data_IF_685568898945
#
_entry.id   IF_685568898945
#
_cell.length_a   1.000
_cell.length_b   1.000
_cell.length_c   1.000
_cell.angle_alpha   90.00
_cell.angle_beta   90.00
_cell.angle_gamma   90.00
#
_symmetry.space_group_name_H-M   'P 1'
#
loop_
_entity.id
_entity.type
_entity.pdbx_description
1 polymer ?
#
# COMPACT_ATOMS: atom_id res chain seq x y z
N UNK A 1 7.70 16.93 8.34
CA UNK A 1 8.22 15.46 7.85
C UNK A 1 8.14 14.02 6.96
N UNK A 2 8.59 14.11 6.01
CA UNK A 2 8.69 13.05 5.20
C UNK A 2 9.25 11.49 5.81
N UNK A 3 7.98 10.76 5.61
CA UNK A 3 7.86 9.27 5.84
C UNK A 3 8.17 8.29 4.89
N UNK A 4 9.30 7.74 4.99
CA UNK A 4 9.32 6.27 3.74
C UNK A 4 9.41 4.66 4.47
N UNK A 5 8.48 3.94 4.09
CA UNK A 5 8.81 2.47 4.69
C UNK A 5 9.37 1.87 3.93
N UNK A 6 9.92 0.91 4.39
CA UNK A 6 10.98 0.02 3.64
C UNK A 6 10.66 -1.45 4.19
N UNK A 7 9.66 -2.28 3.39
CA UNK A 7 9.41 -3.41 3.32
C UNK A 7 10.35 -4.55 3.55
N UNK A 8 10.65 -5.49 4.62
CA UNK A 8 11.63 -6.53 4.58
C UNK A 8 10.96 -7.92 4.54
N UNK A 9 9.48 -7.75 4.23
CA UNK A 9 9.29 -9.26 3.14
C UNK A 9 8.28 -9.13 2.03
N UNK A 10 8.14 -10.16 1.20
CA UNK A 10 7.04 -9.95 0.10
C UNK A 10 5.61 -9.66 0.33
N UNK A 11 5.40 -10.33 1.67
CA UNK A 11 3.66 -10.07 2.02
C UNK A 11 3.77 -8.24 2.36
N UNK A 12 4.65 -8.09 3.10
CA UNK A 12 4.36 -6.33 3.48
C UNK A 12 4.43 -5.10 2.18
N UNK A 13 5.52 -6.24 1.60
CA UNK A 13 5.97 -4.85 0.12
C UNK A 13 4.80 -5.43 -0.69
N UNK A 14 3.96 -6.41 -0.72
CA UNK A 14 2.65 -6.33 -1.55
C UNK A 14 1.74 -5.52 -0.93
N UNK A 15 1.01 -5.42 0.49
CA UNK A 15 -0.05 -4.60 1.04
C UNK A 15 0.31 -3.33 0.63
N UNK A 16 1.67 -3.06 0.82
CA UNK A 16 1.60 -1.29 0.53
C UNK A 16 1.63 -0.90 -0.81
N UNK A 17 2.04 -1.93 -1.91
CA UNK A 17 1.97 -1.54 -3.27
C UNK A 17 0.50 -1.36 -3.37
N UNK A 18 -0.57 -2.43 -2.88
CA UNK A 18 -1.98 -2.39 -3.16
C UNK A 18 -2.84 -1.19 -2.30
N UNK A 19 -2.02 -0.60 -1.49
CA UNK A 19 -2.28 0.50 -0.29
C UNK A 19 -2.19 2.13 -1.35
N UNK A 20 -0.73 1.85 -2.00
CA UNK A 20 -0.82 3.24 -3.03
C UNK A 20 -1.57 2.86 -3.76
N UNK A 21 -1.73 1.75 -4.75
CA UNK A 21 -2.92 1.35 -5.93
C UNK A 21 -3.86 1.94 -5.31
N UNK A 22 -4.57 1.95 -4.77
CA UNK A 22 -6.17 1.43 -4.51
C UNK A 22 -6.19 2.98 -3.73
N UNK A 23 -5.24 4.08 -3.00
CA UNK A 23 -5.12 5.21 -2.70
C UNK A 23 -5.07 6.13 -4.20
N UNK A 24 -4.56 5.72 -4.93
CA UNK A 24 -4.51 6.10 -6.65
C UNK A 24 -5.73 6.03 -7.44
N UNK A 25 -6.21 4.69 -7.35
CA UNK A 25 -7.82 4.46 -8.17
C UNK A 25 -8.72 5.43 -7.47
N UNK A 26 -8.67 5.49 -6.29
CA UNK A 26 -10.07 6.29 -5.49
C UNK A 26 -10.11 7.51 -5.81
N UNK A 27 -8.56 8.15 -5.77
CA UNK A 27 -8.23 9.22 -6.09
C UNK A 27 -8.80 9.57 -7.72
N UNK A 28 -8.39 9.28 -8.81
CA UNK A 28 -8.85 9.56 -10.15
C UNK A 28 -10.25 9.10 -10.30
N UNK A 29 -10.86 7.78 -9.70
CA UNK A 29 -12.31 7.47 -9.85
C UNK A 29 -12.97 9.32 -9.63
N UNK A 30 -13.02 9.77 -8.50
CA UNK A 30 -13.40 11.05 -8.22
C UNK A 30 -13.26 11.96 -8.91
N UNK A 31 -12.35 12.26 -9.94
CA UNK A 31 -12.03 13.15 -10.89
C UNK A 31 -12.97 13.41 -11.98
N UNK A 32 -12.66 14.51 -12.71
CA UNK A 32 -13.73 14.62 -13.49
C UNK A 32 -13.28 13.98 -15.72
N UNK A 33 -11.99 14.33 -15.08
CA UNK A 33 -11.15 14.06 -16.28
C UNK A 33 -11.46 12.92 -17.07
N UNK A 34 -11.32 12.87 -18.25
CA UNK A 34 -11.33 11.70 -19.39
C UNK A 34 -10.05 10.69 -19.09
N UNK A 35 -8.91 11.54 -18.84
CA UNK A 35 -7.83 11.40 -19.19
C UNK A 35 -7.10 10.84 -17.30
N UNK A 36 -7.99 11.40 -16.54
CA UNK A 36 -7.78 11.33 -14.88
C UNK A 36 -8.98 9.65 -14.73
N UNK A 37 -9.84 9.55 -15.87
CA UNK A 37 -10.63 8.07 -15.61
C UNK A 37 -9.62 6.98 -16.91
N UNK A 38 -9.00 7.65 -17.30
CA UNK A 38 -7.74 6.28 -17.74
C UNK A 38 -7.08 6.23 -17.14
N UNK A 39 -6.10 6.82 -15.96
CA UNK A 39 -5.53 6.42 -15.02
C UNK A 39 -6.10 5.92 -14.24
N UNK A 40 -7.00 5.92 -13.57
CA UNK A 40 -8.11 5.27 -12.68
C UNK A 40 -8.15 3.55 -13.19
N UNK A 41 -8.85 3.37 -14.77
CA UNK A 41 -8.68 2.31 -15.56
C UNK A 41 -7.29 1.31 -15.52
N UNK A 42 -6.22 2.26 -15.48
CA UNK A 42 -4.75 1.57 -15.76
C UNK A 42 -4.44 1.08 -14.49
N UNK A 43 -4.75 1.74 -13.02
CA UNK A 43 -4.46 1.58 -11.75
C UNK A 43 -5.17 0.48 -11.37
N UNK A 44 -6.30 0.23 -11.64
CA UNK A 44 -7.39 -0.74 -11.68
C UNK A 44 -6.82 -1.96 -11.91
N UNK A 45 -6.39 -1.88 -13.61
CA UNK A 45 -5.36 -3.52 -14.24
C UNK A 45 -3.86 -3.88 -13.32
N UNK A 46 -3.61 -2.52 -13.12
CA UNK A 46 -2.38 -3.12 -11.56
C UNK A 46 -2.90 -3.58 -10.42
N UNK A 47 -3.98 -3.06 -9.95
CA UNK A 47 -4.32 -3.89 -8.51
C UNK A 47 -4.85 -5.29 -9.28
N UNK A 48 -5.61 -5.17 -9.91
CA UNK A 48 -5.77 -6.34 -10.59
C UNK A 48 -4.52 -7.86 -10.83
N UNK A 49 -3.38 -7.75 -10.92
CA UNK A 49 -1.85 -7.74 -11.64
C UNK A 49 -1.08 -8.41 -10.28
N UNK A 50 -1.11 -7.30 -9.19
CA UNK A 50 -0.81 -7.67 -8.17
C UNK A 50 -1.30 -8.19 -7.24
N UNK A 51 -3.30 -8.30 -6.87
CA UNK A 51 -3.51 -9.22 -6.13
C UNK A 51 -3.68 -10.96 -6.77
N UNK A 52 -3.64 -11.19 -7.89
CA UNK A 52 -3.76 -12.05 -8.40
C UNK A 52 -2.37 -13.31 -8.56
N UNK A 53 -1.49 -12.51 -7.67
CA UNK A 53 0.15 -12.99 -7.51
C UNK A 53 0.04 -13.66 -6.40
N UNK A 54 -1.24 -13.97 -5.43
CA UNK A 54 -0.75 -13.99 -4.01
C UNK A 54 -2.03 -14.39 -3.17
N UNK A 55 -2.63 -15.91 -2.54
CA UNK A 55 -3.22 -16.00 -2.18
C UNK A 55 -3.65 -14.80 -1.18
N UNK A 56 -3.89 -13.70 -1.57
CA UNK A 56 -4.08 -12.49 -0.55
C UNK A 56 -5.42 -12.10 0.02
N UNK A 57 -6.31 -12.36 -0.28
CA UNK A 57 -7.39 -12.96 0.37
C UNK A 57 -7.52 -13.72 2.18
N UNK A 58 -6.86 -15.17 1.76
CA UNK A 58 -6.50 -16.34 2.72
C UNK A 58 -5.48 -15.29 3.82
N UNK A 59 -4.65 -14.89 3.29
CA UNK A 59 -3.69 -14.14 4.24
C UNK A 59 -4.20 -13.06 4.45
N UNK A 60 -4.99 -12.20 4.45
CA UNK A 60 -5.54 -11.11 4.88
C UNK A 60 -6.69 -11.82 6.38
N UNK A 61 -7.26 -12.83 5.93
CA UNK A 61 -8.08 -13.40 6.83
C UNK A 61 -7.50 -13.87 8.11
N UNK A 62 -6.15 -14.26 7.49
CA UNK A 62 -5.48 -15.11 8.66
C UNK A 62 -4.40 -14.29 9.56
N UNK A 63 -4.53 -12.76 9.19
CA UNK A 63 -3.80 -12.13 9.76
C UNK A 63 -4.43 -11.40 10.61
N UNK A 64 -6.00 -11.21 10.15
CA UNK A 64 -7.00 -10.19 11.05
C UNK A 64 -7.09 -10.99 12.12
N UNK A 65 -7.69 -12.22 11.80
CA UNK A 65 -7.86 -13.01 12.99
C UNK A 65 -6.63 -13.49 14.00
N UNK A 66 -5.60 -13.39 13.71
CA UNK A 66 -4.26 -13.72 14.50
C UNK A 66 -4.33 -12.25 15.14
N UNK A 67 -4.50 -10.75 14.34
CA UNK A 67 -4.32 -9.79 15.23
C UNK A 67 -5.95 -9.86 16.52
N UNK A 68 -6.66 -10.45 16.10
CA UNK A 68 -8.06 -10.04 17.11
C UNK A 68 -7.74 -11.01 18.37
N UNK A 69 -7.22 -11.87 18.20
CA UNK A 69 -6.78 -13.14 19.17
C UNK A 69 -5.41 -12.48 19.99
N UNK A 70 -4.64 -11.42 19.63
CA UNK A 70 -3.45 -10.65 19.97
C UNK A 70 -4.59 -9.62 20.96
N UNK A 71 -5.24 -8.95 20.27
CA UNK A 71 -6.07 -8.21 21.15
C UNK A 71 -6.95 -8.17 22.04
N UNK A 72 -7.93 -9.67 21.90
CA UNK A 72 -8.81 -9.99 22.69
C UNK A 72 -7.70 -10.27 24.13
N UNK A 73 -6.40 -10.83 23.73
CA UNK A 73 -5.37 -11.37 25.52
C UNK A 73 -5.31 -10.03 26.10
N UNK A 74 -5.85 -8.49 25.27
CA UNK A 74 -5.94 -6.99 26.58
C UNK A 74 -6.74 -7.25 26.92
N UNK A 75 -7.59 -7.58 26.80
CA UNK A 75 -9.29 -7.89 27.96
C UNK A 75 -8.85 -7.61 28.89
N UNK A 76 -9.70 -6.45 29.75
CA UNK A 76 -9.20 -6.49 31.54
C UNK A 76 -7.84 -5.90 31.84
N UNK A 77 -6.96 -5.66 30.79
CA UNK A 77 -6.04 -4.86 31.09
C UNK A 77 -6.54 -3.11 31.76
N UNK A 78 -6.05 -2.88 32.91
CA UNK A 78 -6.44 -1.65 32.98
C UNK A 78 -5.96 -0.04 32.60
N UNK A 79 -4.39 -0.72 31.76
CA UNK A 79 -3.76 0.44 30.90
C UNK A 79 -4.48 0.15 29.64
N UNK A 80 -5.25 -0.47 29.46
CA UNK A 80 -6.09 -0.61 27.90
C UNK A 80 -7.34 0.14 28.07
N UNK A 81 -7.84 1.18 27.23
CA UNK A 81 -9.45 1.50 26.92
C UNK A 81 -9.86 0.15 26.41
N UNK A 82 -11.36 0.21 26.83
CA UNK A 82 -12.10 -0.90 26.50
C UNK A 82 -12.88 -0.50 25.50
N UNK A 83 -13.32 1.02 25.54
CA UNK A 83 -14.12 1.11 24.21
C UNK A 83 -12.82 1.54 22.87
N UNK A 84 -11.66 1.44 22.78
CA UNK A 84 -10.33 2.02 21.71
C UNK A 84 -10.56 0.22 21.31
N UNK A 85 -10.18 -0.49 22.29
CA UNK A 85 -10.32 -2.57 22.49
C UNK A 85 -11.34 -2.47 21.41
N UNK A 86 -12.72 -2.36 21.99
CA UNK A 86 -14.16 -3.28 21.35
C UNK A 86 -14.11 -2.82 20.05
N UNK A 87 -13.80 -1.35 19.67
CA UNK A 87 -13.46 -0.74 18.40
C UNK A 87 -12.79 -1.04 17.06
N UNK A 88 -11.35 -1.47 17.44
CA UNK A 88 -10.73 -1.81 16.89
C UNK A 88 -11.05 -3.79 16.46
N UNK A 89 -11.36 -4.57 17.71
CA UNK A 89 -11.83 -5.69 16.99
C UNK A 89 -13.52 -5.63 16.46
N UNK A 90 -13.95 -4.93 16.28
CA UNK A 90 -15.30 -4.68 15.51
C UNK A 90 -14.69 -4.19 13.90
N UNK A 91 -13.79 -3.45 14.12
CA UNK A 91 -13.44 -2.85 12.56
C UNK A 91 -12.98 -4.22 11.96
N UNK A 92 -11.74 -5.60 12.67
CA UNK A 92 -11.15 -6.30 12.43
C UNK A 92 -12.49 -7.96 11.69
N UNK A 93 -13.41 -7.37 12.92
CA UNK A 93 -14.87 -8.46 12.03
C UNK A 93 -15.46 -8.33 11.08
N UNK A 94 -15.71 -6.82 10.75
CA UNK A 94 -16.53 -6.40 9.71
C UNK A 94 -15.23 -6.97 8.39
N UNK A 95 -14.17 -6.19 8.40
CA UNK A 95 -13.12 -6.30 7.65
C UNK A 95 -12.97 -8.30 7.36
N UNK A 96 -13.10 -8.51 8.45
CA UNK A 96 -13.25 -10.40 8.20
C UNK A 96 -14.27 -10.72 7.33
N UNK A 97 -15.19 -10.51 8.26
CA UNK A 97 -16.79 -10.76 7.44
C UNK A 97 -16.56 -10.35 6.02
N UNK A 98 -16.33 -9.21 5.68
CA UNK A 98 -16.30 -8.56 3.91
C UNK A 98 -15.88 -9.45 3.20
N UNK A 99 -14.13 -9.76 3.95
CA UNK A 99 -13.50 -10.66 2.66
C UNK A 99 -13.79 -12.01 2.17
N UNK A 100 -14.59 -12.73 3.88
CA UNK A 100 -15.03 -14.10 3.76
C UNK A 100 -16.28 -14.21 2.58
N UNK A 101 -16.95 -13.13 2.12
CA UNK A 101 -17.98 -13.18 1.77
C UNK A 101 -17.62 -12.70 0.19
N UNK A 102 -16.88 -12.02 -0.29
CA UNK A 102 -16.57 -12.37 -1.26
C UNK A 102 -16.28 -13.30 -2.19
N UNK A 103 -16.96 -13.60 -3.31
CA UNK A 103 -17.04 -14.85 -4.08
C UNK A 103 -16.01 -15.10 -5.27
N UNK A 104 -15.65 -16.55 -5.17
CA UNK A 104 -14.95 -16.45 -6.35
C UNK A 104 -13.18 -16.17 -6.16
N UNK A 105 -12.41 -15.91 -7.07
CA UNK A 105 -11.10 -15.81 -7.16
C UNK A 105 -10.99 -14.17 -7.41
N UNK A 106 -10.29 -13.74 -6.44
CA UNK A 106 -9.83 -12.35 -6.18
C UNK A 106 -10.07 -11.46 -7.88
N UNK A 107 -11.09 -10.41 -7.96
CA UNK A 107 -10.72 -10.11 -9.58
C UNK A 107 -11.11 -10.83 -10.97
N UNK A 108 -11.42 -11.99 -10.88
CA UNK A 108 -12.42 -12.88 -11.73
C UNK A 108 -13.71 -12.19 -12.16
N UNK A 109 -14.06 -11.42 -11.81
CA UNK A 109 -15.31 -10.34 -12.48
C UNK A 109 -14.97 -9.45 -13.60
N UNK A 110 -13.71 -9.10 -13.17
CA UNK A 110 -12.70 -8.16 -14.38
C UNK A 110 -11.99 -8.66 -15.61
N UNK A 111 -12.03 -9.93 -15.06
CA UNK A 111 -11.12 -11.20 -16.19
C UNK A 111 -12.11 -11.58 -17.07
N UNK A 112 -13.06 -11.43 -16.48
CA UNK A 112 -14.65 -12.36 -17.50
C UNK A 112 -15.34 -10.88 -18.02
N UNK A 113 -14.74 -9.99 -18.13
CA UNK A 113 -15.25 -8.65 -19.06
C UNK A 113 -14.23 -8.69 -19.96
N UNK A 114 -14.65 -8.90 -21.11
CA UNK A 114 -13.92 -9.05 -22.56
C UNK A 114 -13.65 -7.55 -22.64
N UNK A 115 -14.80 -6.78 -22.66
CA UNK A 115 -14.46 -5.12 -23.00
C UNK A 115 -13.52 -4.52 -22.15
N UNK A 116 -13.15 -4.91 -20.89
CA UNK A 116 -12.20 -4.27 -19.62
C UNK A 116 -10.75 -5.03 -20.25
N UNK A 117 -10.58 -6.18 -20.52
CA UNK A 117 -9.26 -6.73 -21.12
C UNK A 117 -8.94 -6.77 -22.38
N UNK A 118 -9.92 -6.41 -23.47
CA UNK A 118 -9.41 -5.46 -24.18
C UNK A 118 -8.39 -4.53 -24.43
N UNK A 119 -9.27 -3.37 -23.59
CA UNK A 119 -8.58 -1.84 -22.87
C UNK A 119 -7.11 -2.64 -22.00
N UNK A 120 -6.96 -3.63 -21.20
CA UNK A 120 -5.87 -4.23 -20.56
C UNK A 120 -4.96 -3.92 -21.38
N UNK A 121 -5.32 -5.08 -22.41
CA UNK A 121 -4.25 -5.63 -23.44
C UNK A 121 -3.88 -4.40 -24.51
N UNK A 122 -4.46 -3.65 -24.95
CA UNK A 122 -4.19 -2.67 -25.65
C UNK A 122 -3.28 -1.48 -24.90
N UNK A 123 -3.68 -1.03 -24.19
CA UNK A 123 -3.16 0.15 -23.25
C UNK A 123 -1.64 -0.40 -22.44
N UNK A 124 -1.31 -1.74 -22.37
CA UNK A 124 -0.09 -2.45 -22.35
C UNK A 124 0.74 -2.06 -23.57
N UNK A 125 0.52 -1.47 -24.89
CA UNK A 125 0.88 -1.33 -25.71
C UNK A 125 1.63 0.03 -25.56
N UNK A 126 2.61 0.85 -26.44
CA UNK A 126 2.48 2.43 -26.42
C UNK A 126 2.03 2.80 -27.07
N UNK A 127 0.91 3.96 -26.76
CA UNK A 127 0.08 4.56 -27.68
C UNK A 127 -1.33 3.25 -28.42
N UNK A 128 -1.41 2.11 -27.87
CA UNK A 128 -2.46 1.73 -27.96
C UNK A 128 -3.78 1.57 -27.35
N UNK A 129 -3.76 2.72 -26.74
CA UNK A 129 -5.22 3.10 -26.41
C UNK A 129 -5.73 3.96 -27.16
N UNK A 130 -5.38 4.59 -28.72
CA UNK A 130 -5.64 5.49 -29.24
C UNK A 130 -7.43 5.18 -29.68
N UNK A 131 -8.08 6.16 -30.44
CA UNK A 131 -9.64 5.99 -30.94
C UNK A 131 -9.46 5.22 -32.05
N UNK A 132 -8.62 5.19 -32.58
CA UNK A 132 -8.58 4.10 -33.66
C UNK A 132 -8.25 2.63 -33.63
N UNK A 133 -7.53 2.52 -32.54
CA UNK A 133 -7.94 1.09 -32.13
C UNK A 133 -8.46 0.79 -31.30
N UNK A 134 -9.11 1.61 -30.27
CA UNK A 134 -10.48 1.03 -29.39
C UNK A 134 -11.49 2.03 -29.41
N UNK A 135 -12.28 1.84 -30.37
CA UNK A 135 -13.81 3.14 -30.76
C UNK A 135 -14.19 2.90 -29.88
N UNK A 136 -14.75 1.50 -29.26
CA UNK A 136 -15.68 1.87 -28.14
C UNK A 136 -15.23 2.20 -26.48
N UNK A 137 -13.73 2.22 -26.51
CA UNK A 137 -13.03 2.85 -25.38
C UNK A 137 -13.46 3.96 -25.44
N UNK A 138 -12.84 4.95 -26.29
CA UNK A 138 -12.91 6.33 -27.02
C UNK A 138 -14.05 6.60 -26.76
N UNK A 139 -15.42 6.57 -27.41
CA UNK A 139 -16.53 6.43 -27.15
C UNK A 139 -16.87 6.33 -25.32
N UNK A 140 -16.97 5.44 -24.85
CA UNK A 140 -16.58 5.37 -23.14
C UNK A 140 -16.02 6.91 -22.51
N UNK A 141 -14.95 7.11 -22.90
CA UNK A 141 -14.09 8.36 -22.37
C UNK A 141 -14.97 9.75 -22.77
N UNK A 142 -15.60 9.95 -23.78
CA UNK A 142 -16.47 11.07 -23.79
C UNK A 142 -17.75 10.65 -23.73
N UNK A 143 -17.78 9.99 -22.67
CA UNK A 143 -19.34 10.15 -21.53
C UNK A 143 -19.58 10.89 -20.71
N UNK A 144 -20.49 11.00 -20.46
CA UNK A 144 -20.98 11.66 -18.70
C UNK A 144 -20.00 11.69 -17.95
N UNK A 145 -19.91 12.24 -16.94
CA UNK A 145 -18.55 12.12 -15.86
C UNK A 145 -18.87 11.34 -14.74
N UNK A 146 -20.40 11.29 -14.94
CA UNK A 146 -21.11 10.37 -13.96
C UNK A 146 -20.79 8.92 -14.35
N UNK A 147 -21.57 9.22 -14.93
CA UNK A 147 -21.66 8.05 -15.91
C UNK A 147 -20.54 6.62 -15.87
N UNK A 148 -19.46 7.15 -16.01
CA UNK A 148 -17.98 7.16 -16.25
C UNK A 148 -17.45 6.61 -14.93
N UNK A 149 -17.75 7.75 -13.67
CA UNK A 149 -17.76 7.07 -12.48
C UNK A 149 -18.12 6.32 -11.63
N UNK A 150 -19.62 6.09 -11.74
CA UNK A 150 -20.64 4.66 -11.62
C UNK A 150 -19.88 3.54 -12.47
N UNK A 151 -19.62 3.59 -13.65
CA UNK A 151 -19.11 2.34 -14.07
C UNK A 151 -17.56 2.28 -13.10
N UNK A 152 -16.37 3.16 -13.51
CA UNK A 152 -15.60 2.62 -12.25
C UNK A 152 -15.52 2.22 -10.98
N UNK A 153 -16.52 3.00 -10.70
CA UNK A 153 -16.61 2.23 -9.13
C UNK A 153 -17.52 0.74 -8.93
N UNK A 154 -18.58 0.68 -10.27
CA UNK A 154 -19.07 -0.61 -9.81
C UNK A 154 -17.84 -1.97 -10.33
N UNK A 155 -16.78 -1.32 -10.60
CA UNK A 155 -15.39 -2.19 -11.15
C UNK A 155 -14.68 -2.61 -9.93
N UNK A 156 -14.42 -1.21 -9.07
CA UNK A 156 -13.64 -0.92 -7.94
C UNK A 156 -14.26 -1.62 -6.79
N UNK A 157 -15.53 -1.06 -6.59
CA UNK A 157 -16.48 -1.62 -4.93
C UNK A 157 -16.20 -3.54 -4.78
N UNK A 158 -16.21 -4.48 -6.10
CA UNK A 158 -16.03 -5.71 -4.73
C UNK A 158 -14.27 -6.39 -4.88
N UNK A 159 -13.20 -4.95 -5.13
CA UNK A 159 -12.27 -5.31 -4.40
C UNK A 159 -11.67 -3.72 -2.89
N UNK A 160 -13.17 -4.06 -2.43
CA UNK A 160 -12.48 -2.48 -1.48
C UNK A 160 -12.49 -3.48 0.33
N UNK A 161 -13.09 -4.98 0.11
CA UNK A 161 -12.99 -5.63 1.24
C UNK A 161 -11.39 -5.84 1.46
N UNK A 162 -10.52 -6.15 0.40
CA UNK A 162 -9.06 -6.27 0.49
C UNK A 162 -8.61 -4.86 0.64
N UNK A 163 -8.45 -3.44 0.02
CA UNK A 163 -8.51 -2.47 0.95
C UNK A 163 -8.48 -1.92 2.21
N UNK A 164 -9.54 -2.54 2.73
CA UNK A 164 -10.06 -2.01 4.15
C UNK A 164 -9.44 -3.73 4.93
N UNK A 165 -9.60 -4.59 4.31
CA UNK A 165 -8.80 -5.85 5.34
C UNK A 165 -7.24 -5.22 5.36
N UNK A 166 -6.50 -4.80 4.16
CA UNK A 166 -4.69 -4.69 4.06
C UNK A 166 -4.70 -3.18 5.05
N UNK A 167 -5.86 -1.65 5.21
CA UNK A 167 -5.21 -0.78 5.76
C UNK A 167 -5.64 -1.42 7.33
N UNK A 168 -6.16 -2.07 7.78
CA UNK A 168 -6.32 -2.40 9.24
C UNK A 168 -5.46 -3.11 9.40
N UNK A 169 -4.32 -3.80 8.59
CA UNK A 169 -3.26 -4.73 9.11
C UNK A 169 -1.81 -3.71 9.05
N UNK A 170 -2.16 -3.30 8.24
CA UNK A 170 -0.77 -1.83 7.71
C UNK A 170 -0.97 -0.97 9.26
N UNK A 171 -1.90 -0.81 9.05
CA UNK A 171 -2.49 0.77 10.05
C UNK A 171 -1.84 -0.47 11.45
N UNK A 172 -2.42 -1.68 12.06
CA UNK A 172 -1.81 -2.29 13.39
C UNK A 172 -0.05 -2.51 12.85
N UNK A 173 0.32 -2.54 12.03
CA UNK A 173 1.88 -2.86 11.95
C UNK A 173 2.21 -1.37 12.31
N UNK A 174 1.95 -0.22 11.43
CA UNK A 174 2.79 1.22 11.71
C UNK A 174 2.64 1.53 13.26
N UNK A 175 1.75 1.52 14.10
CA UNK A 175 1.20 1.00 15.47
C UNK A 175 2.08 0.26 16.13
N UNK A 176 3.00 -1.03 15.86
CA UNK A 176 3.60 -1.69 16.62
C UNK A 176 4.76 -1.37 17.00
N UNK A 177 5.48 -0.30 16.62
CA UNK A 177 6.81 0.16 16.65
C UNK A 177 6.78 1.55 17.55
N UNK A 178 8.16 1.56 18.04
CA UNK A 178 8.35 3.34 18.98
C UNK A 178 9.31 3.43 17.91
N UNK A 179 9.26 5.05 17.83
CA UNK A 179 10.05 5.90 16.95
C UNK A 179 11.59 6.22 17.92
N UNK A 180 12.82 5.79 17.39
CA UNK A 180 14.01 6.16 17.71
C UNK A 180 14.77 7.31 17.12
N UNK A 181 14.98 8.69 18.15
CA UNK A 181 16.12 9.22 17.02
C UNK A 181 17.34 9.12 17.23
N UNK A 182 17.65 9.01 16.02
CA UNK A 182 19.27 8.82 16.00
C UNK A 182 19.98 9.72 14.96
N UNK A 183 21.15 9.41 15.51
CA UNK A 183 21.58 10.50 14.22
C UNK A 183 22.68 9.51 12.98
N UNK A 184 22.52 9.74 11.85
CA UNK A 184 23.04 9.40 10.68
C UNK A 184 24.29 10.21 10.63
N UNK A 185 25.84 9.75 11.37
CA UNK A 185 27.13 10.58 10.87
C UNK A 185 27.24 10.51 9.46
N UNK A 186 27.74 11.90 8.93
CA UNK A 186 28.20 11.89 7.55
C UNK A 186 27.32 10.90 6.88
N UNK A 187 25.81 11.29 7.05
CA UNK A 187 25.04 10.49 6.06
C UNK A 187 24.91 9.10 6.34
N UNK A 188 25.73 8.12 7.39
CA UNK A 188 25.67 6.98 7.40
C UNK A 188 24.96 6.23 9.09
N UNK A 189 24.03 5.40 8.76
CA UNK A 189 24.06 4.88 10.03
C UNK A 189 23.99 2.93 9.60
N UNK A 190 24.26 2.62 10.63
CA UNK A 190 24.10 1.00 11.09
C UNK A 190 23.99 0.42 12.34
N UNK A 191 22.89 -0.75 12.22
CA UNK A 191 22.11 -1.39 13.21
C UNK A 191 22.47 -2.50 13.50
N UNK A 192 22.91 -3.52 13.94
CA UNK A 192 22.89 -4.90 14.37
C UNK A 192 21.30 -5.34 15.11
N UNK A 193 20.36 -6.26 14.49
CA UNK A 193 19.68 -6.78 14.10
C UNK A 193 19.43 -7.72 15.92
N UNK A 194 20.15 -8.03 16.42
CA UNK A 194 20.48 -8.84 17.53
C UNK A 194 19.37 -10.12 17.43
N UNK A 195 18.57 -10.45 16.18
CA UNK A 195 18.08 -11.69 16.22
C UNK A 195 16.44 -11.24 16.10
N UNK A 196 16.24 -9.96 16.09
CA UNK A 196 14.88 -9.75 16.58
C UNK A 196 14.31 -9.57 14.91
N UNK A 197 12.84 -9.98 14.75
CA UNK A 197 12.08 -10.02 13.88
C UNK A 197 11.61 -8.32 13.06
N UNK A 198 11.55 -8.31 12.28
CA UNK A 198 10.84 -7.02 11.63
C UNK A 198 10.29 -7.21 10.91
N UNK A 199 9.33 -6.77 10.12
CA UNK A 199 8.36 -7.16 8.96
C UNK A 199 8.86 -5.74 8.30
N UNK A 200 8.72 -4.20 8.85
CA UNK A 200 8.80 -3.23 7.86
C UNK A 200 9.85 -2.05 8.90
N UNK A 201 10.38 -0.86 8.66
CA UNK A 201 11.37 -0.26 8.96
C UNK A 201 10.84 1.12 8.25
N UNK A 202 10.13 1.77 9.26
CA UNK A 202 10.02 3.46 8.53
C UNK A 202 11.09 4.21 9.59
N UNK A 203 11.38 5.57 8.51
CA UNK A 203 12.31 6.77 8.49
C UNK A 203 11.61 7.52 8.74
N UNK A 204 11.74 8.63 9.27
CA UNK A 204 11.11 9.77 9.44
C UNK A 204 12.07 11.16 9.05
N UNK A 205 12.45 11.52 8.23
CA UNK A 205 12.95 12.91 7.74
C UNK A 205 12.29 14.29 8.02
N UNK A 206 13.02 14.97 8.68
CA UNK A 206 12.61 16.62 8.70
C UNK A 206 12.61 17.29 7.01
N UNK A 207 11.58 17.39 6.36
CA UNK A 207 11.72 17.81 5.33
C UNK A 207 12.20 18.81 4.63
N UNK A 208 12.70 19.60 5.21
CA UNK A 208 14.27 20.19 4.81
C UNK A 208 15.66 19.86 4.74
N UNK A 209 15.83 18.45 5.67
CA UNK A 209 16.80 17.66 5.37
C UNK A 209 17.07 17.10 3.75
N UNK A 210 17.39 17.98 3.10
CA UNK A 210 17.31 18.04 1.28
C UNK A 210 18.46 16.20 0.99
N UNK A 211 17.64 15.34 1.74
CA UNK A 211 18.18 13.85 1.72
C UNK A 211 17.86 12.85 1.92
N UNK A 212 17.66 11.69 0.93
CA UNK A 212 17.06 10.58 0.87
C UNK A 212 17.03 9.58 1.60
N UNK A 213 16.32 8.47 2.37
CA UNK A 213 17.56 7.39 2.84
C UNK A 213 17.38 6.40 1.76
N UNK A 214 18.15 5.35 1.85
CA UNK A 214 18.65 4.42 0.82
C UNK A 214 18.75 3.36 2.27
N UNK A 215 18.09 2.15 2.02
CA UNK A 215 18.25 1.34 3.14
C UNK A 215 18.81 -0.54 2.30
N UNK A 216 19.66 -0.82 3.37
CA UNK A 216 19.96 -2.29 2.76
C UNK A 216 19.73 -2.89 4.19
N UNK A 217 19.18 -4.49 4.16
CA UNK A 217 19.17 -4.96 4.99
C UNK A 217 19.13 -6.42 5.07
N UNK A 218 19.97 -7.19 5.80
CA UNK A 218 20.29 -8.29 6.28
C UNK A 218 19.88 -9.21 7.42
N UNK A 219 19.50 -10.31 7.72
CA UNK A 219 19.34 -10.94 8.76
C UNK A 219 20.33 -10.35 10.04
N UNK A 220 21.51 -10.00 10.06
CA UNK A 220 22.15 -9.52 11.01
C UNK A 220 22.30 -7.91 11.30
N UNK A 221 22.45 -7.04 10.00
CA UNK A 221 22.42 -5.69 9.81
C UNK A 221 21.29 -5.15 8.74
N UNK A 222 21.48 -3.55 9.28
CA UNK A 222 20.58 -2.57 8.86
C UNK A 222 21.39 -1.41 9.00
N UNK A 223 21.43 -1.09 7.02
CA UNK A 223 22.33 -0.34 7.09
C UNK A 223 21.31 1.13 6.51
N UNK A 224 22.14 2.46 6.78
CA UNK A 224 20.81 3.52 6.25
C UNK A 224 22.11 4.25 5.85
N UNK A 225 21.44 4.76 4.46
CA UNK A 225 22.55 5.73 3.99
C UNK A 225 21.42 6.78 3.50
N UNK A 226 22.16 8.05 3.57
CA UNK A 226 21.35 9.41 3.64
C UNK A 226 22.13 9.92 1.64
N UNK A 227 21.30 10.09 1.13
CA UNK A 227 21.29 10.97 -0.28
C UNK A 227 21.02 11.69 -0.44
N UNK A 228 21.89 12.98 -1.15
CA UNK A 228 21.30 13.95 -1.33
C UNK A 228 20.67 13.74 -2.08
N UNK A 229 19.12 14.52 -2.24
CA UNK A 229 18.29 15.39 -3.01
C UNK A 229 18.44 16.10 -3.56
N UNK A 230 19.89 17.00 -3.92
CA UNK A 230 19.74 18.18 -4.24
C UNK A 230 20.27 17.68 -5.79
N UNK A 231 20.61 17.01 -6.53
CA UNK A 231 20.83 16.36 -7.56
C UNK A 231 20.25 14.79 -8.32
N UNK A 232 19.35 15.07 -9.19
CA UNK A 232 18.36 14.00 -9.48
C UNK A 232 19.30 12.81 -10.35
N UNK A 233 20.63 13.29 -10.62
CA UNK A 233 21.27 12.89 -12.18
C UNK A 233 22.74 11.90 -11.40
N UNK A 234 22.70 11.99 -9.81
CA UNK A 234 23.89 11.35 -9.48
C UNK A 234 23.57 11.67 -7.79
N UNK A 235 22.88 10.85 -7.19
CA UNK A 235 23.10 11.34 -5.77
C UNK A 235 23.80 10.87 -5.13
N UNK A 236 24.79 11.88 -4.68
CA UNK A 236 26.19 11.03 -3.60
C UNK A 236 25.79 11.07 -2.34
N UNK A 237 26.16 10.41 -1.34
CA UNK A 237 25.61 10.67 0.32
C UNK A 237 26.08 11.56 0.69
N UNK A 238 25.30 12.02 1.61
CA UNK A 238 25.26 13.24 2.35
C UNK A 238 26.68 13.65 3.39
N UNK A 239 27.42 14.31 3.58
CA UNK A 239 28.76 14.21 4.31
C UNK A 239 28.56 15.28 5.47
N UNK A 240 27.48 15.79 5.99
CA UNK A 240 26.98 15.98 7.27
C UNK A 240 26.00 15.23 8.10
N UNK A 241 26.63 15.72 9.19
CA UNK A 241 25.55 14.68 10.36
C UNK A 241 23.78 15.04 10.13
N UNK A 242 23.19 13.53 10.12
CA UNK A 242 21.36 14.51 9.80
C UNK A 242 20.66 13.41 11.10
N UNK A 243 20.37 14.25 11.89
CA UNK A 243 19.21 13.67 12.54
C UNK A 243 18.12 12.86 11.81
N UNK A 244 17.32 11.94 12.37
CA UNK A 244 15.97 10.79 12.02
C UNK A 244 15.44 10.08 12.97
N UNK A 245 14.77 9.89 12.85
CA UNK A 245 13.41 8.90 13.36
C UNK A 245 13.76 7.51 12.90
N UNK A 246 13.45 6.24 13.83
CA UNK A 246 14.07 5.08 12.74
C UNK A 246 12.59 4.36 13.59
N UNK A 247 11.78 4.03 12.75
CA UNK A 247 10.88 2.51 13.89
C UNK A 247 10.89 1.24 13.29
N UNK A 248 10.91 0.63 14.12
CA UNK A 248 10.68 -1.54 13.77
C UNK A 248 9.65 -1.24 13.72
N UNK A 249 9.20 -2.05 12.82
CA UNK A 249 7.71 -2.51 13.15
C UNK A 249 7.55 -3.96 12.59
N UNK A 250 6.90 -4.88 13.59
CA UNK A 250 6.38 -6.01 13.42
C UNK A 250 4.98 -6.80 13.88
N UNK A 251 4.16 -7.51 13.66
CA UNK A 251 3.30 -7.74 13.74
C UNK A 251 3.14 -9.30 14.39
#
# INVERSE_FOLDING_TARGET
>A
MITYEYPLNERIRTLLRLEDLFEKVMHFVRAEGSLEHHVALVTLFEILEVASRADLKVDLVQELERQRQILLSFRNNPQISEEALSGALYEIEQASASLLAMAGKTGQYLRENEWLMNIRSRAAIPGGACEFDLPSYHHWLNRDVELRRRDLMAWVQPLLPIRDGLAIVLRLLRASGRPETLLAVRGAFQQTMGGRTVQMIRIRLNGSAMCVPETSANKYARNVRLMSAETVTRPGQVDVDVPFELTFCNL
#
